data_IF_051793525981
#
_entry.id   IF_051793525981
#
_cell.length_a   1.000
_cell.length_b   1.000
_cell.length_c   1.000
_cell.angle_alpha   90.00
_cell.angle_beta   90.00
_cell.angle_gamma   90.00
#
_symmetry.space_group_name_H-M   'P 1'
#
loop_
_entity.id
_entity.type
_entity.pdbx_description
1 polymer ?
#
# COMPACT_ATOMS: atom_id res chain seq x y z
N UNK A 1 -6.35 7.66 -6.03
CA UNK A 1 -6.67 6.85 -6.95
C UNK A 1 -5.36 6.07 -7.78
N UNK A 2 -4.44 6.85 -7.84
CA UNK A 2 -3.34 6.36 -8.66
C UNK A 2 -2.86 4.77 -7.67
N UNK A 3 -2.62 4.65 -6.60
CA UNK A 3 -2.26 3.79 -6.06
C UNK A 3 -3.50 2.90 -5.56
N UNK A 4 -4.39 2.98 -5.76
CA UNK A 4 -5.69 1.82 -6.14
C UNK A 4 -5.19 1.46 -7.40
N UNK A 5 -5.52 2.16 -8.49
CA UNK A 5 -5.25 1.70 -9.46
C UNK A 5 -3.72 0.73 -9.79
N UNK A 6 -2.73 1.19 -9.61
CA UNK A 6 -1.30 0.24 -9.06
C UNK A 6 -1.56 -1.01 -8.23
N UNK A 7 -2.55 -1.01 -6.91
CA UNK A 7 -2.62 -2.13 -6.30
C UNK A 7 -3.50 -3.35 -7.39
N UNK A 8 -4.32 -2.56 -8.53
CA UNK A 8 -5.57 -3.32 -8.67
C UNK A 8 -4.53 -4.27 -10.12
N UNK A 9 -3.64 -3.50 -11.17
CA UNK A 9 -2.90 -3.87 -12.24
C UNK A 9 -1.64 -4.50 -11.39
N UNK A 10 -1.17 -4.68 -10.19
CA UNK A 10 0.26 -5.18 -10.14
C UNK A 10 -0.51 -6.21 -9.28
N UNK A 11 -1.85 -6.26 -8.89
CA UNK A 11 -2.63 -7.86 -8.48
C UNK A 11 -2.32 -9.02 -9.76
N UNK A 12 -2.86 -7.92 -10.62
CA UNK A 12 -3.32 -9.13 -12.20
C UNK A 12 -2.39 -9.42 -13.03
N UNK A 13 -1.13 -8.09 -12.82
CA UNK A 13 -0.08 -8.58 -13.85
C UNK A 13 1.18 -7.38 -13.31
N UNK A 14 2.42 -8.01 -13.73
CA UNK A 14 3.86 -7.47 -13.70
C UNK A 14 4.24 -7.50 -15.30
N UNK A 15 5.39 -6.61 -15.03
CA UNK A 15 6.20 -6.42 -16.28
C UNK A 15 7.17 -7.45 -16.77
N UNK A 16 7.69 -8.13 -15.54
CA UNK A 16 8.72 -8.62 -15.37
C UNK A 16 8.44 -9.73 -14.10
N UNK A 17 8.92 -11.29 -13.49
CA UNK A 17 8.94 -11.54 -12.70
C UNK A 17 9.49 -10.84 -11.50
N UNK A 18 8.66 -10.21 -10.44
CA UNK A 18 9.28 -9.91 -9.28
C UNK A 18 10.59 -9.96 -8.31
N UNK A 19 10.42 -11.56 -8.69
CA UNK A 19 11.56 -12.11 -7.71
C UNK A 19 12.88 -12.76 -8.23
N UNK A 20 12.23 -12.51 -10.24
CA UNK A 20 13.99 -13.27 -10.71
C UNK A 20 14.98 -12.28 -10.50
N UNK A 21 16.05 -13.03 -10.43
CA UNK A 21 17.39 -11.86 -9.88
C UNK A 21 17.89 -11.98 -11.29
N UNK A 22 18.39 -10.72 -11.86
CA UNK A 22 19.07 -10.71 -13.20
C UNK A 22 20.76 -10.20 -12.80
N UNK A 23 21.62 -10.83 -12.30
CA UNK A 23 22.83 -10.37 -12.15
C UNK A 23 23.78 -9.33 -13.00
N UNK A 24 23.36 -9.79 -13.73
CA UNK A 24 24.30 -8.64 -15.12
C UNK A 24 23.60 -7.51 -15.58
N UNK A 25 22.15 -7.11 -14.74
CA UNK A 25 21.12 -6.41 -14.95
C UNK A 25 21.25 -5.52 -13.45
N UNK A 26 22.38 -5.77 -12.67
CA UNK A 26 22.14 -5.41 -11.16
C UNK A 26 22.49 -3.15 -11.51
N UNK A 27 22.00 -2.83 -10.57
CA UNK A 27 21.94 -1.14 -10.68
C UNK A 27 21.78 -0.70 -12.00
N UNK A 28 21.34 -1.54 -12.83
CA UNK A 28 21.17 -1.00 -14.08
C UNK A 28 19.57 0.26 -14.48
N UNK A 29 20.50 1.54 -15.00
CA UNK A 29 19.51 2.72 -14.88
C UNK A 29 18.43 2.45 -15.36
N UNK A 30 17.52 3.74 -15.34
CA UNK A 30 16.14 4.03 -15.55
C UNK A 30 16.16 3.70 -17.56
N UNK A 31 15.25 2.63 -18.03
CA UNK A 31 15.50 2.26 -19.32
C UNK A 31 14.22 1.72 -19.82
N UNK A 32 13.97 1.83 -21.65
CA UNK A 32 12.89 1.42 -22.55
C UNK A 32 12.49 -0.24 -21.96
N UNK A 33 13.16 -0.68 -21.20
CA UNK A 33 12.93 -2.58 -21.16
C UNK A 33 12.81 -2.49 -19.56
N UNK A 34 13.71 -1.18 -18.63
CA UNK A 34 13.74 -1.21 -17.03
C UNK A 34 12.28 0.37 -16.48
N UNK A 35 11.78 0.23 -17.01
CA UNK A 35 11.52 2.03 -16.26
C UNK A 35 11.86 2.64 -15.43
N UNK A 36 12.17 1.67 -14.55
CA UNK A 36 12.29 2.45 -13.12
C UNK A 36 13.96 1.88 -12.78
N UNK A 37 14.83 0.78 -13.85
CA UNK A 37 15.86 0.31 -13.15
C UNK A 37 15.50 -0.68 -12.45
N UNK A 38 16.79 -1.66 -11.97
CA UNK A 38 17.19 -2.48 -11.36
C UNK A 38 17.78 -2.13 -9.85
N UNK A 39 16.96 -3.08 -9.29
CA UNK A 39 17.94 -3.05 -7.85
C UNK A 39 19.43 -3.84 -7.92
N UNK A 40 19.84 -3.87 -6.24
CA UNK A 40 21.15 -4.45 -6.63
C UNK A 40 21.41 -5.99 -7.22
N UNK A 41 19.96 -7.19 -6.50
CA UNK A 41 20.24 -8.06 -7.34
C UNK A 41 19.79 -8.30 -9.45
N UNK A 42 19.61 -7.14 -9.08
CA UNK A 42 19.30 -7.31 -11.15
C UNK A 42 17.77 -7.39 -11.40
N UNK A 43 16.86 -7.43 -10.26
CA UNK A 43 15.31 -7.52 -10.43
C UNK A 43 14.60 -6.00 -10.49
N UNK A 44 13.69 -6.34 -11.94
CA UNK A 44 13.02 -4.97 -12.24
C UNK A 44 12.04 -4.10 -11.01
N UNK A 45 12.26 -3.05 -10.65
CA UNK A 45 12.12 -2.14 -9.15
C UNK A 45 10.18 -1.82 -9.88
N UNK A 46 9.88 -1.43 -11.34
CA UNK A 46 8.65 -1.40 -11.50
C UNK A 46 8.06 -2.41 -10.72
N UNK A 47 8.08 -3.58 -11.52
CA UNK A 47 7.45 -4.82 -11.36
C UNK A 47 7.55 -5.54 -9.49
N UNK A 48 8.49 -4.99 -8.64
CA UNK A 48 8.47 -5.00 -7.35
C UNK A 48 7.43 -3.91 -7.17
N UNK A 49 7.43 -2.97 -7.07
CA UNK A 49 6.44 -1.95 -6.78
C UNK A 49 5.24 -2.58 -7.13
N UNK A 50 4.83 -3.07 -8.36
CA UNK A 50 3.46 -3.30 -8.70
C UNK A 50 3.21 -4.65 -7.65
N UNK A 51 3.79 -5.55 -7.55
CA UNK A 51 3.65 -6.80 -7.06
C UNK A 51 3.39 -6.91 -5.29
N UNK A 52 4.11 -5.01 -4.87
CA UNK A 52 3.86 -4.92 -3.59
C UNK A 52 2.52 -4.23 -3.24
N UNK A 53 2.10 -3.88 -4.30
CA UNK A 53 1.21 -2.40 -4.27
C UNK A 53 -0.47 -2.78 -3.39
N UNK A 54 -0.83 -4.40 -3.84
CA UNK A 54 -1.76 -5.17 -3.13
C UNK A 54 -1.63 -5.22 -1.70
N UNK A 55 -0.63 -5.35 -1.72
CA UNK A 55 -0.17 -5.84 -0.13
C UNK A 55 0.01 -4.74 0.76
N UNK A 56 0.49 -3.64 0.25
CA UNK A 56 0.40 -2.43 1.40
C UNK A 56 -1.62 -1.87 1.16
N UNK A 57 -1.74 -2.32 0.18
CA UNK A 57 -3.41 -1.59 -0.30
C UNK A 57 -4.39 -2.19 1.10
N UNK A 58 -4.06 -3.60 1.27
CA UNK A 58 -4.65 -4.72 2.33
C UNK A 58 -4.55 -4.45 3.88
N UNK A 59 -2.84 -3.95 3.99
CA UNK A 59 -2.32 -3.56 5.42
C UNK A 59 -3.46 -2.15 5.53
N UNK A 60 -3.38 -1.31 4.78
CA UNK A 60 -3.95 0.16 4.92
C UNK A 60 -5.35 0.13 5.52
N UNK A 61 -6.17 -0.87 4.33
CA UNK A 61 -7.65 -0.83 4.78
C UNK A 61 -7.81 -1.61 5.65
N UNK A 62 -6.95 -2.53 6.34
CA UNK A 62 -6.98 -3.39 7.46
C UNK A 62 -7.22 -2.25 8.65
N UNK A 63 -5.82 -1.56 8.72
CA UNK A 63 -5.70 -0.51 9.74
C UNK A 63 -6.83 0.59 9.73
N UNK A 64 -7.28 0.89 8.40
CA UNK A 64 -8.81 2.39 8.97
C UNK A 64 -9.52 1.09 9.83
N UNK A 65 -10.27 0.12 8.64
CA UNK A 65 -11.10 -0.64 9.48
C UNK A 65 -11.12 -0.55 11.02
N UNK A 66 -10.26 -1.08 11.71
CA UNK A 66 -9.71 -1.11 12.82
C UNK A 66 -9.79 0.12 13.81
N UNK A 67 -9.24 1.14 13.30
CA UNK A 67 -9.40 2.08 14.40
C UNK A 67 -10.28 3.09 14.14
N UNK A 68 -11.37 2.83 12.44
CA UNK A 68 -12.42 3.32 12.49
C UNK A 68 -13.72 3.03 13.74
N UNK A 69 -13.53 1.47 13.58
CA UNK A 69 -14.55 0.83 14.67
C UNK A 69 -13.99 1.14 16.18
N UNK A 70 -12.64 1.21 16.79
CA UNK A 70 -12.62 1.47 17.84
C UNK A 70 -13.10 3.06 17.99
N UNK A 71 -12.41 3.97 17.23
CA UNK A 71 -12.82 5.38 17.44
C UNK A 71 -14.55 5.49 17.15
N UNK A 72 -15.51 4.61 16.28
CA UNK A 72 -16.87 4.91 16.46
C UNK A 72 -17.21 4.18 17.85
N UNK A 73 -16.16 3.11 18.63
CA UNK A 73 -17.13 2.48 19.53
C UNK A 73 -16.74 3.66 20.48
N UNK A 74 -16.03 3.90 20.84
CA UNK A 74 -15.11 4.94 21.60
C UNK A 74 -16.52 6.59 21.36
N UNK A 75 -16.89 6.56 20.01
CA UNK A 75 -17.82 8.00 20.33
C UNK A 75 -18.77 7.81 20.45
N UNK A 76 -19.34 6.44 20.49
CA UNK A 76 -20.94 6.12 20.81
C UNK A 76 -20.63 6.50 22.26
N UNK A 77 -19.93 5.53 22.96
CA UNK A 77 -19.65 5.51 24.26
C UNK A 77 -20.17 7.26 25.29
N UNK A 78 -18.95 7.74 24.22
CA UNK A 78 -18.99 9.53 24.57
C UNK A 78 -20.27 10.05 24.85
N UNK A 79 -21.15 9.66 23.18
CA UNK A 79 -22.18 10.23 23.41
C UNK A 79 -23.31 9.76 24.35
N UNK A 80 -23.61 8.63 24.69
CA UNK A 80 -24.30 8.25 25.73
C UNK A 80 -23.84 8.89 27.22
N UNK A 81 -22.61 8.47 27.83
CA UNK A 81 -22.15 9.24 28.87
C UNK A 81 -22.70 10.53 29.25
N UNK A 82 -23.44 11.01 28.21
CA UNK A 82 -23.72 12.77 28.13
C UNK A 82 -22.61 13.82 27.74
N UNK A 83 -21.78 13.15 26.55
CA UNK A 83 -20.66 14.02 25.99
C UNK A 83 -19.92 15.17 26.58
N UNK A 84 -18.83 15.86 26.81
CA UNK A 84 -18.32 16.73 27.41
C UNK A 84 -18.73 18.43 27.19
N UNK A 85 -19.88 17.93 26.98
CA UNK A 85 -21.30 18.91 26.75
C UNK A 85 -22.13 18.99 27.12
N UNK A 86 -22.63 17.86 28.13
CA UNK A 86 -24.01 17.83 28.29
C UNK A 86 -24.12 18.71 29.52
N UNK A 87 -23.07 19.25 30.44
CA UNK A 87 -23.28 19.56 31.32
C UNK A 87 -22.52 21.44 31.31
N UNK A 88 -22.83 21.94 30.39
CA UNK A 88 -22.20 23.91 30.60
C UNK A 88 -23.60 24.71 30.17
N UNK A 89 -24.75 23.83 29.76
CA UNK A 89 -25.66 24.46 29.58
C UNK A 89 -26.90 24.04 30.87
#
# INVERSE_FOLDING_TARGET
MAMAATAVVGALWTPYDPLHPETEAAYAPPSASHPFGTDWFGRDVLSRVLAASPVGMRIAAAGVFMGSTAGALLGILSALSGGLLGEVL
#
